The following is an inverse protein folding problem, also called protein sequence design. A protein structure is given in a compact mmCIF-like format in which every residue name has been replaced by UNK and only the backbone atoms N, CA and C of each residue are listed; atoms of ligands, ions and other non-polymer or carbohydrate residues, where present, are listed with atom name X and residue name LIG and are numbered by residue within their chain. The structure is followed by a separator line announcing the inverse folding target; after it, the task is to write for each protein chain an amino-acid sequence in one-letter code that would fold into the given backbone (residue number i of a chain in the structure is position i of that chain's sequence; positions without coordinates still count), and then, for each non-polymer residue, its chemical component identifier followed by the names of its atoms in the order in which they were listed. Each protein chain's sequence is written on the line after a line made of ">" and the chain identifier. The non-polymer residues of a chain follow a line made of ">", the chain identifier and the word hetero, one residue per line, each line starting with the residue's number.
data_IF_917777392035
#
_entry.id   IF_917777392035
#
_cell.length_a   1.000
_cell.length_b   1.000
_cell.length_c   1.000
_cell.angle_alpha   90.00
_cell.angle_beta   90.00
_cell.angle_gamma   90.00
#
_symmetry.space_group_name_H-M   'P 1'
#
loop_
_entity.id
_entity.type
_entity.pdbx_description
1 polymer ?
#
# COMPACT_ATOMS: atom_id res chain seq x y z
N UNK A 1 19.23 -34.72 48.18
CA UNK A 1 19.90 -35.75 47.99
C UNK A 1 18.31 -36.76 48.09
N UNK A 2 18.91 -37.68 47.22
CA UNK A 2 17.47 -38.85 46.73
C UNK A 2 16.58 -38.58 45.93
N UNK A 3 17.30 -38.79 44.65
CA UNK A 3 17.30 -40.40 43.79
C UNK A 3 15.93 -41.25 43.99
N UNK A 4 14.85 -41.02 42.77
CA UNK A 4 13.76 -42.07 42.47
C UNK A 4 14.24 -41.88 40.84
N UNK A 5 14.93 -42.95 40.49
CA UNK A 5 14.70 -43.67 38.79
C UNK A 5 13.40 -44.63 38.84
N UNK A 6 12.99 -44.30 37.33
CA UNK A 6 12.52 -45.54 36.74
C UNK A 6 11.34 -46.39 36.93
N UNK A 7 10.59 -46.46 36.48
CA UNK A 7 9.79 -47.63 36.40
C UNK A 7 8.66 -47.21 34.87
N UNK A 8 9.48 -48.00 33.76
CA UNK A 8 8.72 -47.98 32.96
C UNK A 8 7.50 -49.25 32.38
N UNK A 9 5.97 -48.54 32.18
CA UNK A 9 5.13 -49.09 31.57
C UNK A 9 4.50 -48.68 30.33
N UNK A 10 4.69 -49.44 29.58
CA UNK A 10 4.17 -49.36 28.19
C UNK A 10 2.70 -49.54 27.99
N UNK A 11 1.52 -48.44 27.59
CA UNK A 11 0.44 -48.67 27.11
C UNK A 11 0.17 -47.83 25.72
N UNK A 12 0.33 -48.54 24.54
CA UNK A 12 0.05 -48.84 23.70
C UNK A 12 -1.65 -48.37 23.34
N UNK A 13 -2.02 -47.40 22.68
CA UNK A 13 -3.35 -47.39 22.80
C UNK A 13 -3.73 -46.37 21.04
N UNK A 14 -3.59 -47.61 20.20
CA UNK A 14 -3.35 -47.43 18.18
C UNK A 14 -4.71 -46.35 18.40
N UNK A 15 -4.88 -45.47 18.19
CA UNK A 15 -5.89 -44.54 17.23
C UNK A 15 -5.27 -44.68 16.07
N UNK A 16 -5.60 -45.32 15.13
CA UNK A 16 -5.72 -45.36 13.42
C UNK A 16 -6.21 -44.11 13.61
N UNK A 17 -6.06 -42.92 12.64
CA UNK A 17 -7.18 -41.73 12.27
C UNK A 17 -5.44 -40.98 10.97
N UNK A 18 -5.70 -41.65 9.92
CA UNK A 18 -5.19 -41.41 8.71
C UNK A 18 -4.30 -39.99 8.60
N UNK A 19 -2.91 -39.92 7.77
CA UNK A 19 -2.40 -38.73 7.31
C UNK A 19 -3.52 -38.12 6.59
N UNK A 20 -4.10 -36.98 7.72
CA UNK A 20 -4.47 -35.46 6.46
C UNK A 20 -3.15 -34.88 6.06
N UNK A 21 -2.88 -35.17 4.84
CA UNK A 21 -2.24 -34.23 4.00
C UNK A 21 -2.64 -33.23 3.69
N UNK A 22 -2.23 -32.26 4.58
CA UNK A 22 -2.25 -30.89 4.50
C UNK A 22 -1.13 -30.54 3.87
N UNK A 23 -0.33 -30.70 3.11
CA UNK A 23 0.76 -29.77 2.45
C UNK A 23 0.33 -28.71 1.54
N UNK A 24 -0.03 -27.56 2.97
CA UNK A 24 -0.40 -26.09 2.22
C UNK A 24 0.94 -25.64 1.75
N UNK A 25 1.09 -25.99 0.53
CA UNK A 25 2.13 -24.82 -0.50
C UNK A 25 1.60 -23.56 0.27
N UNK A 26 2.34 -23.28 1.28
CA UNK A 26 2.60 -21.86 1.33
C UNK A 26 3.01 -20.83 0.24
N UNK A 27 2.55 -20.49 -0.86
CA UNK A 27 3.32 -19.76 -1.97
C UNK A 27 4.10 -18.89 -1.12
N UNK A 28 5.33 -19.32 -1.25
CA UNK A 28 6.47 -17.89 -1.02
C UNK A 28 6.23 -17.13 -1.31
N UNK A 29 5.77 -16.20 -0.50
CA UNK A 29 5.28 -14.60 -1.13
C UNK A 29 7.06 -14.21 -0.27
N UNK A 30 8.24 -14.10 -1.56
CA UNK A 30 9.08 -13.79 -2.13
C UNK A 30 9.19 -12.35 -0.92
N UNK A 31 10.00 -12.21 -0.06
CA UNK A 31 10.04 -10.77 0.57
C UNK A 31 10.49 -9.74 -0.02
N UNK A 32 11.65 -10.35 -1.18
CA UNK A 32 12.30 -9.07 -1.86
C UNK A 32 11.69 -8.35 -2.68
N UNK A 33 10.94 -8.02 -3.41
CA UNK A 33 9.96 -7.15 -4.14
C UNK A 33 8.90 -6.75 -3.80
N UNK A 34 8.47 -6.50 -2.51
CA UNK A 34 7.59 -4.96 -2.42
C UNK A 34 8.28 -4.22 -2.33
N UNK A 35 8.19 -3.13 -3.64
CA UNK A 35 8.40 -1.57 -3.58
C UNK A 35 7.48 -1.12 -2.86
N UNK A 36 8.09 -0.58 -1.90
CA UNK A 36 7.60 0.35 -0.74
C UNK A 36 6.71 1.78 -1.59
N UNK A 37 5.75 1.05 -2.11
CA UNK A 37 4.69 2.12 -2.41
C UNK A 37 4.78 3.77 -1.86
N UNK A 38 4.56 3.49 -0.82
CA UNK A 38 4.45 4.78 -0.06
C UNK A 38 5.97 5.80 0.10
N UNK A 39 6.78 5.13 0.38
CA UNK A 39 8.15 5.16 0.13
C UNK A 39 8.33 5.91 -1.38
N UNK A 40 8.18 5.62 -2.16
CA UNK A 40 8.30 5.88 -3.54
C UNK A 40 7.34 7.17 -3.77
N UNK A 41 6.17 7.74 -3.14
CA UNK A 41 5.39 8.26 -3.20
C UNK A 41 5.97 9.60 -2.49
N UNK A 42 6.88 8.98 -1.46
CA UNK A 42 7.26 10.40 -0.37
C UNK A 42 7.73 11.52 -1.57
N UNK A 43 7.73 13.10 -0.99
CA UNK A 43 8.45 14.17 -1.58
C UNK A 43 7.34 14.82 -2.33
N UNK A 44 7.73 16.75 -3.06
CA UNK A 44 6.76 16.88 -3.64
C UNK A 44 6.69 16.94 -4.80
N UNK A 45 5.40 16.56 -5.88
CA UNK A 45 5.19 16.57 -7.08
C UNK A 45 4.51 17.36 -7.71
N UNK A 46 4.65 18.05 -8.56
CA UNK A 46 4.35 19.27 -9.78
C UNK A 46 3.14 19.20 -10.71
N UNK A 47 1.96 19.17 -11.18
CA UNK A 47 1.26 18.97 -11.97
C UNK A 47 2.07 19.16 -13.54
N UNK A 48 1.97 17.93 -14.63
CA UNK A 48 2.27 18.34 -16.08
C UNK A 48 1.70 19.07 -16.44
N UNK A 49 0.21 19.30 -16.19
CA UNK A 49 -1.02 20.02 -16.69
C UNK A 49 -1.41 21.33 -16.39
N UNK A 50 -0.98 21.46 -15.17
CA UNK A 50 -1.09 22.80 -14.02
C UNK A 50 0.67 23.30 -13.61
N UNK A 51 1.42 23.97 -14.04
CA UNK A 51 2.48 23.76 -13.28
C UNK A 51 2.62 25.14 -11.55
N UNK A 52 1.62 25.46 -11.58
CA UNK A 52 0.91 26.08 -10.24
C UNK A 52 0.65 24.93 -9.21
N UNK A 53 -0.03 23.71 -9.90
CA UNK A 53 -0.46 22.75 -8.71
C UNK A 53 0.73 21.36 -8.27
N UNK A 54 0.66 21.44 -7.59
CA UNK A 54 1.23 20.73 -6.37
C UNK A 54 0.44 19.55 -5.81
N UNK A 55 1.58 18.29 -5.30
CA UNK A 55 0.70 17.42 -4.39
C UNK A 55 1.87 16.97 -3.39
N UNK A 56 2.16 16.94 -2.26
CA UNK A 56 3.02 16.58 -1.42
C UNK A 56 3.09 15.07 -0.62
N UNK A 57 3.30 14.42 -0.71
CA UNK A 57 3.25 12.83 0.20
C UNK A 57 4.23 13.28 1.58
N UNK A 58 4.40 12.97 2.72
CA UNK A 58 4.63 13.59 3.52
C UNK A 58 4.71 12.09 4.44
N UNK A 59 4.95 11.23 5.11
CA UNK A 59 4.89 9.79 5.76
C UNK A 59 3.36 8.99 4.82
N UNK A 60 2.51 9.44 5.88
CA UNK A 60 0.94 8.73 5.51
C UNK A 60 -0.05 10.29 5.26
N UNK A 61 0.32 11.56 5.05
CA UNK A 61 -0.49 12.59 4.38
C UNK A 61 -0.17 12.93 3.39
N UNK A 62 -1.10 13.50 2.18
CA UNK A 62 -0.92 13.77 1.18
C UNK A 62 -2.00 15.24 1.35
N UNK A 63 -1.19 16.16 0.66
CA UNK A 63 -1.50 17.23 0.73
C UNK A 63 -1.39 17.83 -0.42
N UNK A 64 -2.50 18.72 -1.21
CA UNK A 64 -2.37 19.29 -2.44
C UNK A 64 -2.21 21.17 -2.00
N UNK A 65 -1.23 21.25 -2.93
CA UNK A 65 -0.81 23.18 -2.83
C UNK A 65 -1.28 23.56 -4.34
N UNK A 66 -1.56 25.22 -4.41
CA UNK A 66 -1.48 25.91 -5.44
C UNK A 66 -0.75 27.20 -5.45
N UNK A 67 -0.01 27.53 -6.19
CA UNK A 67 1.29 28.68 -6.16
C UNK A 67 0.48 29.86 -5.92
N UNK A 68 0.54 30.31 -4.83
CA UNK A 68 -0.08 31.98 -4.20
C UNK A 68 -1.29 31.56 -3.33
N UNK A 69 -1.53 30.27 -2.94
CA UNK A 69 -2.71 30.22 -1.88
C UNK A 69 -1.88 29.71 -0.95
N UNK A 70 -2.40 29.27 0.14
CA UNK A 70 -2.51 28.52 1.15
C UNK A 70 -2.38 26.86 0.88
N UNK A 71 -1.48 26.34 1.64
CA UNK A 71 -2.02 24.51 1.48
C UNK A 71 -3.39 24.03 1.80
N UNK A 72 -3.92 22.65 0.83
CA UNK A 72 -4.85 22.40 1.53
C UNK A 72 -4.51 21.66 2.68
N UNK A 73 -5.86 21.53 3.36
CA UNK A 73 -5.74 20.88 4.41
C UNK A 73 -5.20 18.94 4.12
N UNK A 74 -4.38 18.80 5.18
CA UNK A 74 -3.76 17.31 4.68
C UNK A 74 -4.87 16.18 5.49
N UNK A 75 -4.09 15.40 4.45
CA UNK A 75 -5.42 14.19 4.13
C UNK A 75 -4.74 12.78 4.21
N UNK A 76 -5.26 11.83 5.18
CA UNK A 76 -4.61 10.81 5.23
C UNK A 76 -4.61 10.02 4.31
N UNK A 77 -3.92 9.20 3.73
CA UNK A 77 -3.72 8.63 2.37
C UNK A 77 -3.50 6.77 3.11
N UNK A 78 -3.63 6.03 2.35
CA UNK A 78 -3.14 4.34 2.20
C UNK A 78 -2.87 3.70 0.95
N UNK A 79 -2.11 3.03 1.06
CA UNK A 79 -1.57 2.52 -0.06
C UNK A 79 -1.82 1.10 0.00
N UNK A 80 -2.65 0.36 -0.77
CA UNK A 80 -3.07 -0.92 -0.85
C UNK A 80 -3.49 -1.82 -2.20
N UNK A 81 -3.99 -2.97 -2.30
CA UNK A 81 -4.30 -3.73 -3.35
C UNK A 81 -5.58 -3.53 -4.01
N UNK A 82 -6.28 -2.79 -3.62
CA UNK A 82 -7.60 -2.47 -3.78
C UNK A 82 -8.25 -1.13 -3.17
N UNK A 83 -9.16 -0.36 -3.99
CA UNK A 83 -9.86 0.81 -2.88
C UNK A 83 -11.16 0.00 -1.60
N UNK A 84 -10.61 0.58 -0.06
CA UNK A 84 -11.27 0.32 0.59
C UNK A 84 -12.93 1.37 0.05
N UNK A 85 -14.01 0.74 0.52
CA UNK A 85 -15.32 0.77 -0.06
C UNK A 85 -15.82 1.61 -1.42
N UNK A 86 -15.29 1.61 -2.30
CA UNK A 86 -16.04 1.70 -3.63
C UNK A 86 -16.35 -0.21 -4.05
N UNK A 87 -17.91 0.59 -4.06
CA UNK A 87 -18.70 -0.19 -4.78
C UNK A 87 -17.93 -1.20 -6.00
N UNK A 88 -18.56 -2.47 -5.86
CA UNK A 88 -17.89 -3.74 -6.82
C UNK A 88 -18.36 -3.42 -8.28
N UNK A 89 -18.77 -2.17 -8.75
CA UNK A 89 -19.08 -1.90 -9.54
C UNK A 89 -18.27 -1.52 -10.86
N UNK A 90 -17.13 -1.29 -9.84
CA UNK A 90 -15.71 -1.18 -10.77
C UNK A 90 -15.16 -1.99 -10.76
N UNK A 91 -14.68 -3.02 -11.33
CA UNK A 91 -13.65 -4.05 -11.13
C UNK A 91 -12.86 -3.87 -10.95
N UNK A 92 -11.76 -3.73 -9.46
CA UNK A 92 -10.64 -3.90 -9.73
C UNK A 92 -9.69 -4.72 -11.10
N UNK A 93 -9.04 -3.68 -12.16
CA UNK A 93 -8.73 -4.76 -12.87
C UNK A 93 -7.85 -5.28 -12.67
N UNK A 94 -7.24 -5.84 -11.47
CA UNK A 94 -6.29 -6.69 -11.36
C UNK A 94 -5.62 -6.11 -9.92
N UNK A 95 -4.66 -7.05 -9.47
CA UNK A 95 -3.66 -6.85 -8.25
C UNK A 95 -3.05 -5.62 -8.52
N UNK A 96 -2.95 -4.34 -7.74
CA UNK A 96 -2.43 -3.18 -8.26
C UNK A 96 -2.11 -2.63 -7.04
N UNK A 97 -1.55 -1.00 -7.21
CA UNK A 97 -1.02 0.01 -6.19
C UNK A 97 -2.26 0.67 -6.06
N UNK A 98 -3.13 0.81 -5.26
CA UNK A 98 -4.13 1.94 -5.14
C UNK A 98 -3.53 2.93 -4.09
N UNK A 99 -4.41 4.31 -4.52
CA UNK A 99 -3.93 5.07 -3.23
C UNK A 99 -5.43 5.67 -2.73
N UNK A 100 -5.75 5.47 -1.39
CA UNK A 100 -7.44 5.34 -0.85
C UNK A 100 -6.78 6.67 -0.11
N UNK A 101 -7.97 7.76 0.24
CA UNK A 101 -8.36 8.60 0.98
C UNK A 101 -9.38 8.27 2.15
N UNK A 102 -9.12 8.00 2.88
CA UNK A 102 -10.40 7.50 3.99
C UNK A 102 -11.30 8.06 3.99
N UNK A 103 -11.26 9.71 4.44
CA UNK A 103 -11.13 11.15 5.17
C UNK A 103 -12.17 10.98 4.17
N UNK A 104 -12.53 10.92 3.11
CA UNK A 104 -13.75 11.97 2.08
C UNK A 104 -13.78 10.41 0.60
N UNK A 105 -13.48 9.32 0.96
CA UNK A 105 -13.66 8.21 0.00
C UNK A 105 -13.39 8.33 -1.09
N UNK A 106 -12.02 9.24 -1.46
CA UNK A 106 -11.41 9.08 -2.75
C UNK A 106 -10.78 8.26 -2.88
N UNK A 107 -10.57 7.28 -4.45
CA UNK A 107 -9.29 5.93 -4.76
C UNK A 107 -8.96 6.66 -5.77
N UNK A 108 -7.78 6.28 -5.69
CA UNK A 108 -6.76 6.56 -7.11
C UNK A 108 -6.44 5.23 -7.68
N UNK A 109 -6.28 5.15 -9.18
CA UNK A 109 -5.15 3.67 -9.33
C UNK A 109 -3.88 4.49 -9.59
N UNK A 110 -2.45 4.12 -9.02
CA UNK A 110 -1.65 4.59 -9.61
C UNK A 110 -0.97 3.87 -10.91
N UNK A 111 -1.48 4.50 -12.21
CA UNK A 111 -0.87 4.22 -13.52
C UNK A 111 0.14 3.98 -13.84
N UNK A 112 0.94 4.92 -12.97
CA UNK A 112 2.49 4.91 -13.25
C UNK A 112 3.21 5.68 -11.91
N UNK A 113 4.31 5.06 -11.15
CA UNK A 113 5.36 5.72 -10.52
C UNK A 113 6.19 5.09 -10.83
N UNK A 114 7.64 6.06 -10.56
CA UNK A 114 8.99 6.12 -11.40
C UNK A 114 9.33 6.89 -10.32
N UNK A 115 10.72 7.15 -10.13
CA UNK A 115 11.16 8.67 -9.43
C UNK A 115 10.83 9.63 -10.08
N UNK A 116 10.78 9.86 -10.76
CA UNK A 116 10.13 11.41 -11.54
C UNK A 116 8.86 11.51 -11.91
N UNK A 117 8.18 10.42 -12.22
CA UNK A 117 6.98 10.18 -12.97
C UNK A 117 5.60 9.88 -12.21
N UNK A 118 4.58 10.21 -11.55
CA UNK A 118 3.60 9.40 -10.62
C UNK A 118 2.59 10.11 -11.37
N UNK A 119 1.48 9.12 -11.71
CA UNK A 119 0.37 9.17 -12.89
C UNK A 119 -0.86 8.49 -11.90
N UNK A 120 -1.98 9.07 -11.74
CA UNK A 120 -2.99 8.86 -10.87
C UNK A 120 -4.52 8.75 -11.73
N UNK A 121 -5.10 7.48 -11.44
CA UNK A 121 -6.67 7.93 -11.75
C UNK A 121 -7.05 7.34 -11.15
N UNK A 122 -8.55 8.76 -11.10
CA UNK A 122 -9.28 8.53 -10.09
C UNK A 122 -10.50 7.90 -10.53
N UNK A 123 -10.96 6.81 -9.64
CA UNK A 123 -11.84 5.23 -10.02
C UNK A 123 -12.92 5.79 -10.20
N UNK A 124 -13.93 5.19 -11.18
CA UNK A 124 -15.05 5.58 -11.26
C UNK A 124 -15.12 6.75 -12.25
N UNK A 125 -13.98 7.42 -12.50
CA UNK A 125 -14.47 8.77 -13.09
C UNK A 125 -13.26 8.88 -14.18
N UNK A 126 -12.09 7.96 -14.47
CA UNK A 126 -11.39 7.46 -15.41
C UNK A 126 -10.18 8.89 -16.24
N UNK A 127 -10.27 10.30 -15.25
CA UNK A 127 -9.44 11.35 -15.50
C UNK A 127 -8.22 10.86 -14.67
N UNK A 128 -7.13 11.46 -15.35
CA UNK A 128 -6.00 10.50 -15.46
C UNK A 128 -4.58 12.08 -14.73
N UNK A 129 -4.68 12.38 -13.33
CA UNK A 129 -3.47 13.01 -13.54
C UNK A 129 -2.29 12.63 -13.49
N UNK A 130 -1.07 13.69 -13.63
CA UNK A 130 -0.21 13.15 -14.21
C UNK A 130 0.86 14.53 -13.48
N UNK A 131 1.79 14.30 -12.63
CA UNK A 131 2.56 14.65 -11.94
C UNK A 131 4.04 14.17 -12.54
N UNK A 132 5.20 15.36 -12.31
CA UNK A 132 6.61 15.00 -12.07
C UNK A 132 6.95 15.66 -10.56
N UNK A 133 8.38 14.54 -10.54
CA UNK A 133 9.00 14.86 -9.05
C UNK A 133 9.59 15.95 -9.15
N UNK A 134 9.68 17.00 -8.10
CA UNK A 134 10.26 18.38 -8.40
C UNK A 134 11.62 18.02 -7.39
N UNK A 135 12.94 18.04 -7.82
CA UNK A 135 14.05 17.68 -7.17
C UNK A 135 14.41 18.81 -6.16
N UNK A 136 14.49 17.75 -5.26
CA UNK A 136 15.00 19.35 -4.16
C UNK A 136 14.16 19.35 -2.97
N UNK A 137 12.95 18.07 -2.10
CA UNK A 137 12.42 18.42 -1.75
C UNK A 137 12.67 18.22 -0.13
N UNK A 138 13.64 19.13 0.60
CA UNK A 138 13.66 19.55 1.69
C UNK A 138 14.81 21.26 1.78
N UNK A 139 14.05 22.17 1.45
CA UNK A 139 14.48 23.07 1.97
C UNK A 139 14.12 23.54 3.19
N UNK A 140 14.97 23.64 4.63
CA UNK A 140 14.17 23.98 5.64
C UNK A 140 15.17 25.67 5.52
N UNK A 141 14.37 26.86 5.46
CA UNK A 141 14.68 27.86 6.00
C UNK A 141 14.83 27.95 7.20
#
# INVERSE_FOLDING_TARGET
>A
MIKYALILVCSLLIFACGPVSDAVEEAGVDPESVTDTSGDLQGVWRSEDDSLSTVRFEGNLMIFGYEGEPDATPENFVVGRSCPDVSDAVAPTGEGNYLAVPDDGRCYFITKLTEDKLHMSLVGKGNTVRYVKIAGGITPE
#
